data_IF_837157044771
#
_entry.id   IF_837157044771
#
_cell.length_a   1.000
_cell.length_b   1.000
_cell.length_c   1.000
_cell.angle_alpha   90.00
_cell.angle_beta   90.00
_cell.angle_gamma   90.00
#
_symmetry.space_group_name_H-M   'P 1'
#
loop_
_entity.id
_entity.type
_entity.pdbx_description
1 polymer ?
#
# COMPACT_ATOMS: atom_id res chain seq x y z
N UNK A 1 -19.24 25.61 -43.49
CA UNK A 1 -18.42 24.12 -44.30
C UNK A 1 -16.88 23.98 -43.76
N UNK A 2 -16.29 25.13 -43.88
CA UNK A 2 -14.48 25.06 -43.34
C UNK A 2 -14.53 24.17 -41.72
N UNK A 3 -15.15 25.23 -40.94
CA UNK A 3 -14.96 24.68 -39.61
C UNK A 3 -15.52 23.40 -39.37
N UNK A 4 -16.56 22.73 -39.72
CA UNK A 4 -16.98 21.18 -39.59
C UNK A 4 -16.24 20.33 -40.01
N UNK A 5 -15.38 20.76 -41.20
CA UNK A 5 -14.23 19.82 -42.01
C UNK A 5 -13.57 19.51 -40.44
N UNK A 6 -12.92 20.74 -39.97
CA UNK A 6 -11.82 21.11 -39.48
C UNK A 6 -12.39 20.15 -38.22
N UNK A 7 -13.28 20.60 -37.25
CA UNK A 7 -14.03 19.41 -36.61
C UNK A 7 -13.98 18.58 -37.01
N UNK A 8 -14.85 17.61 -37.87
CA UNK A 8 -14.45 16.34 -38.28
C UNK A 8 -13.35 15.45 -38.26
N UNK A 9 -12.19 16.26 -38.62
CA UNK A 9 -10.64 15.96 -38.88
C UNK A 9 -9.63 16.03 -37.45
N UNK A 10 -10.40 16.85 -36.61
CA UNK A 10 -10.03 16.86 -35.15
C UNK A 10 -10.43 15.40 -34.60
N UNK A 11 -11.67 15.06 -34.30
CA UNK A 11 -12.45 13.92 -33.80
C UNK A 11 -11.67 13.08 -34.45
N UNK A 12 -11.61 12.53 -35.67
CA UNK A 12 -10.70 11.34 -36.53
C UNK A 12 -9.54 11.23 -35.68
N UNK A 13 -8.81 12.41 -35.80
CA UNK A 13 -7.08 12.20 -34.63
C UNK A 13 -7.36 11.65 -33.61
N UNK A 14 -8.49 12.21 -33.15
CA UNK A 14 -8.72 12.01 -31.30
C UNK A 14 -8.77 10.52 -31.41
N UNK A 15 -9.60 9.81 -31.95
CA UNK A 15 -10.15 8.66 -32.22
C UNK A 15 -8.86 7.78 -32.60
N UNK A 16 -8.29 8.09 -33.88
CA UNK A 16 -7.13 7.64 -33.71
C UNK A 16 -6.16 7.56 -33.16
N UNK A 17 -6.19 8.11 -32.28
CA UNK A 17 -4.91 8.40 -31.29
C UNK A 17 -5.36 7.47 -29.98
N UNK A 18 -6.71 7.03 -29.80
CA UNK A 18 -7.46 6.44 -28.68
C UNK A 18 -6.95 4.90 -29.14
N UNK A 19 -7.23 4.76 -30.19
CA UNK A 19 -7.28 3.34 -31.28
C UNK A 19 -5.95 3.05 -31.00
N UNK A 20 -5.07 3.72 -31.88
CA UNK A 20 -3.59 3.25 -31.84
C UNK A 20 -2.46 3.57 -30.55
N UNK A 21 -2.93 4.01 -29.83
CA UNK A 21 -2.13 4.78 -28.77
C UNK A 21 -1.58 3.54 -27.71
N UNK A 22 -0.67 3.84 -26.94
CA UNK A 22 -0.32 3.28 -25.68
C UNK A 22 -1.49 2.56 -25.02
N UNK A 23 -1.90 0.96 -24.83
CA UNK A 23 -2.85 0.86 -24.00
C UNK A 23 -1.51 0.33 -22.80
N UNK A 24 -2.57 0.33 -21.44
CA UNK A 24 -2.22 0.05 -20.51
C UNK A 24 -2.27 -1.72 -20.18
N UNK A 25 -0.94 -2.10 -19.91
CA UNK A 25 -1.12 -3.79 -19.83
C UNK A 25 -1.83 -3.96 -18.71
N UNK A 26 -2.72 -5.07 -19.25
CA UNK A 26 -3.30 -5.69 -17.27
C UNK A 26 -2.60 -6.02 -16.51
N UNK A 27 -2.62 -6.15 -15.70
CA UNK A 27 -1.89 -6.60 -14.10
C UNK A 27 -2.14 -7.80 -14.17
N UNK A 28 -0.80 -8.64 -13.82
CA UNK A 28 -0.96 -10.07 -14.03
C UNK A 28 -0.50 -10.29 -11.95
N UNK A 29 -1.82 -10.78 -11.64
CA UNK A 29 -1.85 -10.67 -10.16
C UNK A 29 -1.67 -12.29 -9.56
N UNK A 30 -0.57 -12.57 -9.22
CA UNK A 30 0.07 -13.73 -8.73
C UNK A 30 -0.67 -14.32 -7.31
N UNK A 31 -1.58 -15.26 -7.19
CA UNK A 31 -1.27 -15.99 -5.43
C UNK A 31 -0.34 -16.39 -4.83
N UNK A 32 0.31 -14.89 -4.35
CA UNK A 32 1.37 -15.57 -3.55
C UNK A 32 1.26 -16.41 -2.45
N UNK A 33 1.06 -17.66 -2.04
CA UNK A 33 0.71 -18.10 -0.54
C UNK A 33 1.89 -17.97 0.56
N UNK A 34 1.98 -16.43 1.22
CA UNK A 34 2.99 -16.18 2.25
C UNK A 34 2.44 -17.12 3.15
N UNK A 35 3.62 -17.91 3.97
CA UNK A 35 3.55 -18.47 4.92
C UNK A 35 3.77 -17.27 6.11
N UNK A 36 2.67 -16.95 6.97
CA UNK A 36 2.76 -15.90 7.87
C UNK A 36 2.67 -16.60 9.64
N UNK A 37 3.43 -16.43 10.34
CA UNK A 37 4.37 -17.23 11.48
C UNK A 37 2.47 -17.11 12.07
N UNK A 38 1.98 -17.89 12.95
CA UNK A 38 0.99 -17.64 13.81
C UNK A 38 1.25 -17.44 15.31
N UNK A 39 2.11 -17.53 15.80
CA UNK A 39 2.72 -16.98 16.91
C UNK A 39 2.80 -15.74 17.00
N UNK A 40 2.54 -14.95 18.06
CA UNK A 40 2.64 -13.56 17.87
C UNK A 40 4.44 -12.78 17.96
N UNK A 41 4.99 -13.07 18.72
CA UNK A 41 6.17 -12.81 18.66
C UNK A 41 7.02 -13.21 17.54
N UNK A 42 7.14 -14.27 16.50
CA UNK A 42 7.14 -14.66 15.57
C UNK A 42 6.65 -13.60 14.48
N UNK A 43 5.55 -13.63 14.54
CA UNK A 43 4.94 -12.81 13.56
C UNK A 43 5.65 -11.44 13.96
N UNK A 44 5.30 -10.51 14.60
CA UNK A 44 6.41 -9.55 15.26
C UNK A 44 7.85 -9.55 14.77
N UNK A 45 8.97 -10.37 15.12
CA UNK A 45 9.94 -10.44 14.56
C UNK A 45 9.93 -10.63 12.88
N UNK A 46 8.93 -11.44 12.42
CA UNK A 46 9.01 -11.35 11.51
C UNK A 46 8.51 -9.98 10.28
N UNK A 47 7.64 -9.41 10.69
CA UNK A 47 7.37 -7.92 10.40
C UNK A 47 8.43 -6.97 10.38
N UNK A 48 9.28 -7.06 11.36
CA UNK A 48 10.51 -6.28 11.63
C UNK A 48 11.75 -6.53 10.53
N UNK A 49 11.99 -7.79 10.57
CA UNK A 49 12.93 -8.11 9.74
C UNK A 49 12.31 -7.90 8.04
N UNK A 50 11.53 -8.02 7.60
CA UNK A 50 11.31 -7.71 5.94
C UNK A 50 11.32 -5.99 6.05
N UNK A 51 10.71 -5.23 7.21
CA UNK A 51 11.31 -3.97 6.83
C UNK A 51 13.18 -3.55 6.93
N UNK A 52 13.27 -4.13 7.75
CA UNK A 52 15.02 -4.04 7.72
C UNK A 52 15.58 -4.28 6.63
N UNK A 53 15.15 -5.75 6.38
CA UNK A 53 15.97 -5.96 4.84
C UNK A 53 15.53 -5.10 3.47
N UNK A 54 14.34 -4.09 3.70
CA UNK A 54 14.14 -3.14 2.56
C UNK A 54 15.26 -1.90 2.69
N UNK A 55 15.54 -1.47 4.16
CA UNK A 55 16.66 -0.62 4.45
C UNK A 55 17.19 0.87 4.29
N UNK A 56 15.83 1.14 3.85
CA UNK A 56 16.12 2.76 3.49
C UNK A 56 14.34 3.07 3.89
N UNK A 57 13.99 2.84 4.94
CA UNK A 57 12.68 3.03 5.53
C UNK A 57 12.50 4.03 6.44
N UNK A 58 11.96 5.68 6.21
CA UNK A 58 12.08 6.57 6.83
C UNK A 58 11.20 6.27 8.51
N UNK A 59 12.02 7.00 9.28
CA UNK A 59 11.48 6.49 10.81
C UNK A 59 10.00 6.78 10.81
N UNK A 60 9.66 6.05 11.84
CA UNK A 60 8.26 5.57 12.13
C UNK A 60 7.38 5.54 11.22
N UNK A 61 7.96 5.26 9.74
CA UNK A 61 6.90 4.74 8.27
C UNK A 61 6.90 3.28 8.34
N UNK A 62 7.71 2.65 8.74
CA UNK A 62 7.87 0.83 8.98
C UNK A 62 6.42 0.05 9.22
N UNK A 63 6.24 -0.57 8.23
CA UNK A 63 5.31 -2.10 9.40
C UNK A 63 5.39 -1.85 10.83
N UNK A 64 4.42 -2.19 11.21
CA UNK A 64 4.71 -2.51 13.14
C UNK A 64 3.05 -3.19 13.55
N UNK A 65 3.87 -3.90 14.31
CA UNK A 65 2.19 -4.13 15.03
C UNK A 65 2.35 -3.45 16.34
N UNK A 66 1.43 -3.27 16.76
CA UNK A 66 0.92 -2.67 18.45
C UNK A 66 -0.19 -3.57 18.74
N UNK A 67 0.44 -4.45 19.78
CA UNK A 67 -0.22 -5.53 20.75
C UNK A 67 -1.29 -4.34 22.02
N UNK A 68 -2.33 -5.16 22.30
CA UNK A 68 -3.29 -4.36 23.03
C UNK A 68 -2.22 -4.56 24.81
N UNK A 69 -1.22 -5.73 24.72
CA UNK A 69 -1.36 -5.86 26.08
C UNK A 69 0.18 -5.83 26.31
N UNK A 70 0.80 -5.76 27.15
CA UNK A 70 2.48 -5.38 27.36
C UNK A 70 3.27 -7.16 26.91
N UNK A 71 1.89 -8.31 26.85
CA UNK A 71 3.22 -9.38 26.99
C UNK A 71 1.72 -9.67 25.20
N UNK A 72 2.07 -10.20 24.21
CA UNK A 72 1.36 -10.37 22.47
C UNK A 72 0.36 -11.57 23.19
N UNK A 73 -0.57 -11.41 23.40
CA UNK A 73 -2.07 -12.12 23.41
C UNK A 73 -2.67 -11.87 21.99
N UNK A 74 -3.61 -13.19 21.49
CA UNK A 74 -4.26 -13.22 20.66
C UNK A 74 -5.81 -12.16 21.54
N UNK A 75 -6.01 -11.47 20.61
CA UNK A 75 -7.66 -10.74 20.96
C UNK A 75 -8.85 -10.68 19.83
N UNK A 76 -9.74 -10.51 20.28
CA UNK A 76 -11.42 -10.89 20.03
C UNK A 76 -11.42 -10.41 18.67
N UNK A 77 -10.91 -8.78 17.99
CA UNK A 77 -10.63 -8.10 17.02
C UNK A 77 -8.84 -7.77 16.68
N UNK A 78 -8.73 -7.85 15.57
CA UNK A 78 -7.63 -7.56 15.02
C UNK A 78 -7.99 -5.95 14.31
N UNK A 79 -7.23 -4.82 14.34
CA UNK A 79 -7.27 -3.54 13.63
C UNK A 79 -6.34 -3.74 12.97
N UNK A 80 -6.34 -3.84 11.42
CA UNK A 80 -5.45 -2.77 10.08
C UNK A 80 -5.93 -1.98 9.69
N UNK A 81 -5.01 -0.90 9.98
CA UNK A 81 -4.72 0.07 8.85
C UNK A 81 -4.08 0.46 7.71
N UNK A 82 -4.73 0.47 6.55
CA UNK A 82 -4.52 0.37 5.64
C UNK A 82 -4.56 2.80 5.44
N UNK A 83 -2.91 2.82 5.09
CA UNK A 83 -3.06 4.36 4.84
C UNK A 83 -3.15 4.46 3.54
N UNK A 84 -3.73 5.69 2.89
CA UNK A 84 -4.18 6.21 1.77
C UNK A 84 -2.85 6.27 0.51
N UNK A 85 -3.16 6.27 -0.98
CA UNK A 85 -1.78 6.55 -1.55
C UNK A 85 -1.13 7.97 -1.31
N UNK A 86 0.19 7.58 -1.49
CA UNK A 86 0.80 8.60 -0.70
C UNK A 86 1.45 8.89 0.69
N UNK A 87 0.76 8.49 1.27
CA UNK A 87 0.99 8.82 2.62
C UNK A 87 1.49 7.42 3.49
N UNK A 88 1.14 7.57 4.95
CA UNK A 88 1.94 6.89 5.60
C UNK A 88 0.86 6.01 6.94
N UNK A 89 2.18 5.29 7.67
CA UNK A 89 0.81 4.90 8.97
C UNK A 89 0.49 6.12 9.95
N UNK A 90 1.30 7.21 9.94
CA UNK A 90 1.27 8.59 10.28
C UNK A 90 0.05 9.13 10.50
N UNK A 91 -0.61 9.11 9.02
CA UNK A 91 -1.85 9.92 8.90
C UNK A 91 -3.04 9.59 9.78
N UNK A 92 -3.22 8.14 9.84
CA UNK A 92 -4.12 7.57 11.17
C UNK A 92 -4.01 8.13 12.17
N UNK A 93 -3.21 8.58 12.59
CA UNK A 93 -2.53 9.07 14.16
C UNK A 93 -3.48 10.11 14.80
N UNK A 94 -4.04 10.25 15.81
CA UNK A 94 -4.32 8.95 16.69
C UNK A 94 -5.33 7.97 16.41
N UNK A 95 -6.05 8.43 15.64
CA UNK A 95 -7.16 7.77 15.00
C UNK A 95 -7.41 5.96 15.28
N UNK A 96 -6.60 5.23 14.23
CA UNK A 96 -6.58 4.24 14.80
C UNK A 96 -6.00 3.50 15.95
N UNK A 97 -5.01 3.97 16.63
CA UNK A 97 -4.51 3.39 18.35
C UNK A 97 -5.76 3.60 19.29
N UNK A 98 -6.60 4.72 18.74
CA UNK A 98 -8.06 4.80 19.61
C UNK A 98 -9.02 4.07 19.67
N UNK A 99 -8.79 3.42 18.44
CA UNK A 99 -10.01 2.38 17.93
C UNK A 99 -9.53 1.19 18.34
N UNK A 100 -8.25 0.40 18.37
CA UNK A 100 -7.92 -0.62 18.75
C UNK A 100 -7.90 -0.66 20.22
N UNK A 101 -7.61 0.73 20.82
CA UNK A 101 -7.81 0.22 21.99
C UNK A 101 -8.88 0.08 22.54
N UNK A 102 -10.03 0.96 22.43
CA UNK A 102 -11.60 1.07 22.49
C UNK A 102 -12.00 -0.47 22.33
N UNK A 103 -11.29 -0.85 21.47
CA UNK A 103 -11.99 -2.61 21.42
C UNK A 103 -11.21 -3.71 21.92
N UNK A 104 -9.81 -3.13 22.52
CA UNK A 104 -8.98 -4.20 23.25
C UNK A 104 -8.44 -4.73 21.86
N UNK A 105 -8.07 -4.31 21.07
CA UNK A 105 -7.63 -4.63 19.86
C UNK A 105 -6.04 -4.63 19.50
N UNK A 106 -5.12 -5.85 18.78
CA UNK A 106 -4.30 -5.70 18.45
C UNK A 106 -4.20 -4.99 16.92
N UNK A 107 -3.28 -3.98 17.11
CA UNK A 107 -3.48 -2.80 15.47
C UNK A 107 -2.22 -3.42 14.76
N UNK A 108 -2.11 -3.66 13.85
CA UNK A 108 -1.85 -4.01 12.40
C UNK A 108 -1.71 -2.44 11.55
N UNK A 109 -0.13 -2.27 11.66
CA UNK A 109 -0.43 -0.92 10.17
C UNK A 109 0.94 -1.19 9.61
N UNK A 110 0.45 -1.73 8.36
CA UNK A 110 1.86 -2.24 6.80
C UNK A 110 1.86 -1.28 6.53
N UNK A 111 3.16 -1.00 5.97
CA UNK A 111 3.64 -0.14 5.00
C UNK A 111 3.05 -0.80 3.64
N UNK A 112 3.04 0.04 3.09
CA UNK A 112 2.59 -0.20 1.72
C UNK A 112 3.53 -0.26 0.68
N UNK A 113 3.90 -1.02 -0.22
CA UNK A 113 4.51 -0.75 -1.53
C UNK A 113 4.97 0.33 -1.91
N UNK A 114 6.13 0.83 -1.88
CA UNK A 114 6.87 2.59 -2.73
C UNK A 114 6.59 3.52 -2.30
N UNK A 115 5.66 3.06 -0.48
CA UNK A 115 5.39 4.11 0.32
C UNK A 115 6.71 3.98 1.46
N UNK A 116 6.34 5.37 2.52
CA UNK A 116 7.45 5.30 3.28
C UNK A 116 8.99 5.20 3.00
N UNK A 117 9.50 5.54 2.33
CA UNK A 117 11.10 5.34 1.78
C UNK A 117 11.93 6.72 2.06
N UNK A 118 12.68 7.10 1.75
CA UNK A 118 13.69 7.80 2.20
C UNK A 118 14.28 8.21 0.54
N UNK A 119 13.81 7.66 -0.31
CA UNK A 119 14.08 8.19 -1.99
C UNK A 119 13.32 9.40 -2.28
N UNK A 120 13.75 10.00 -3.45
CA UNK A 120 13.10 11.10 -3.18
C UNK A 120 11.82 11.30 -3.75
N UNK A 121 11.46 10.40 -4.78
CA UNK A 121 10.48 10.31 -5.26
C UNK A 121 10.18 8.38 -5.43
N UNK A 122 9.71 8.00 -4.43
CA UNK A 122 9.88 6.40 -4.60
C UNK A 122 8.46 5.84 -5.36
N UNK A 123 7.55 6.27 -5.61
CA UNK A 123 6.34 6.44 -6.62
C UNK A 123 6.63 6.20 -7.36
N UNK A 124 7.88 6.62 -7.89
CA UNK A 124 8.30 6.44 -9.44
C UNK A 124 8.03 4.91 -10.24
N UNK A 125 8.47 3.87 -9.33
CA UNK A 125 8.79 2.52 -9.64
C UNK A 125 7.58 1.96 -9.14
N UNK A 126 6.15 2.89 -8.99
CA UNK A 126 4.95 2.16 -8.14
C UNK A 126 4.58 1.09 -9.48
N UNK A 127 4.55 -0.22 -9.16
CA UNK A 127 3.61 -0.96 -10.02
C UNK A 127 2.72 -1.70 -9.03
N UNK A 128 1.76 -1.98 -9.89
CA UNK A 128 -0.03 -2.61 -9.51
C UNK A 128 0.48 -4.19 -8.89
N UNK A 129 1.58 -4.98 -9.53
CA UNK A 129 1.80 -6.28 -8.95
C UNK A 129 2.83 -6.28 -8.02
N UNK A 130 3.56 -5.79 -7.93
CA UNK A 130 4.53 -5.52 -6.31
C UNK A 130 3.94 -5.04 -4.96
N UNK A 131 2.93 -3.88 -5.32
CA UNK A 131 1.71 -3.12 -4.67
C UNK A 131 0.60 -4.90 -3.95
N UNK A 132 0.13 -5.45 -5.11
CA UNK A 132 -0.19 -6.03 -4.37
C UNK A 132 0.02 -7.85 -3.54
N UNK A 133 1.38 -7.39 -3.64
CA UNK A 133 2.42 -8.30 -3.01
C UNK A 133 3.02 -8.34 -1.83
N UNK A 134 2.78 -6.55 -1.63
CA UNK A 134 3.17 -6.22 -0.09
C UNK A 134 2.30 -5.87 0.81
#
# INVERSE_FOLDING_TARGET
>A
MKILRALSIFFLILGAVYLVGPKVEKPVFEDLKIEVPSDLLTLDNWVNTRELAIGNVRLDNASKIIFNDSIPTKTKYSVIYLHGFTASGIEGEPVHRNIAEALGANLYIPRLFGHGLEEEEPMLNFNNEDFWQS
#
